data_IF_790989484139
#
_entry.id   IF_790989484139
#
_cell.length_a   1.000
_cell.length_b   1.000
_cell.length_c   1.000
_cell.angle_alpha   90.00
_cell.angle_beta   90.00
_cell.angle_gamma   90.00
#
_symmetry.space_group_name_H-M   'P 1'
#
loop_
_entity.id
_entity.type
_entity.pdbx_description
1 polymer ?
#
# COMPACT_ATOMS: atom_id res chain seq x y z
N UNK A 1 -4.43 7.84 -30.19
CA UNK A 1 -5.03 8.07 -28.93
C UNK A 1 -3.07 8.95 -28.48
N UNK A 2 -2.90 10.26 -27.75
CA UNK A 2 -2.06 10.53 -27.34
C UNK A 2 -1.33 9.95 -26.34
N UNK A 3 -0.16 9.47 -25.96
CA UNK A 3 0.66 8.03 -25.18
C UNK A 3 0.21 8.35 -23.81
N UNK A 4 -0.19 7.45 -23.20
CA UNK A 4 -0.43 7.45 -21.91
C UNK A 4 0.33 8.57 -21.10
N UNK A 5 -0.32 9.36 -19.97
CA UNK A 5 0.70 10.16 -19.56
C UNK A 5 1.36 11.73 -20.26
N UNK A 6 1.41 11.79 -21.27
CA UNK A 6 1.56 13.38 -22.00
C UNK A 6 1.05 14.38 -21.28
N UNK A 7 -0.24 14.15 -20.84
CA UNK A 7 -1.09 15.37 -20.43
C UNK A 7 -0.58 15.44 -18.77
N UNK A 8 0.24 14.51 -18.26
CA UNK A 8 0.55 14.46 -16.83
C UNK A 8 2.06 15.54 -16.99
N UNK A 9 2.95 14.95 -18.17
CA UNK A 9 4.00 15.40 -17.95
C UNK A 9 4.21 16.81 -18.64
N UNK A 10 3.32 17.09 -19.15
CA UNK A 10 3.01 18.89 -20.08
C UNK A 10 2.28 19.68 -18.91
N UNK A 11 1.36 19.15 -18.26
CA UNK A 11 0.78 19.75 -16.86
C UNK A 11 1.83 19.94 -16.21
N UNK A 12 2.64 19.32 -15.46
CA UNK A 12 4.20 19.63 -14.89
C UNK A 12 5.51 20.67 -15.22
N UNK A 13 5.30 20.23 -17.02
CA UNK A 13 6.09 21.18 -17.32
C UNK A 13 5.96 22.28 -17.72
N UNK A 14 4.40 22.84 -17.53
CA UNK A 14 4.23 24.18 -18.03
C UNK A 14 3.21 24.80 -16.23
N UNK A 15 4.14 24.04 -15.70
CA UNK A 15 3.57 24.75 -13.90
C UNK A 15 4.60 26.03 -13.82
N UNK A 16 3.96 26.96 -13.23
CA UNK A 16 5.00 27.82 -12.25
C UNK A 16 5.95 27.71 -11.13
N UNK A 17 5.81 26.25 -10.70
CA UNK A 17 6.61 26.06 -9.58
C UNK A 17 7.83 25.53 -10.41
N UNK A 18 8.96 25.43 -10.28
CA UNK A 18 10.28 24.57 -10.51
C UNK A 18 10.46 23.43 -10.19
N UNK A 19 9.61 23.30 -9.08
CA UNK A 19 9.78 22.02 -8.93
C UNK A 19 9.03 20.83 -9.48
N UNK A 20 7.92 21.39 -10.01
CA UNK A 20 6.93 20.75 -10.74
C UNK A 20 7.68 21.00 -12.18
N UNK A 21 8.65 21.44 -12.42
CA UNK A 21 8.53 21.50 -14.36
C UNK A 21 10.04 20.81 -13.90
N UNK A 22 10.56 20.53 -13.08
CA UNK A 22 11.85 19.50 -12.58
C UNK A 22 11.16 18.00 -12.48
N UNK A 23 10.10 18.05 -11.55
CA UNK A 23 9.58 16.61 -12.21
C UNK A 23 9.04 16.43 -13.61
N UNK A 24 8.24 17.27 -14.02
CA UNK A 24 8.17 16.94 -15.64
C UNK A 24 8.83 17.02 -16.45
N UNK A 25 10.08 16.77 -16.50
CA UNK A 25 11.61 16.67 -17.11
C UNK A 25 12.25 15.54 -16.65
N UNK A 26 11.53 14.92 -15.60
CA UNK A 26 12.25 13.68 -15.57
C UNK A 26 10.82 12.58 -15.48
N UNK A 27 9.89 12.97 -16.23
CA UNK A 27 8.83 12.38 -16.29
C UNK A 27 8.78 11.54 -17.56
N UNK A 28 8.71 10.32 -17.34
CA UNK A 28 8.98 9.44 -18.88
C UNK A 28 7.37 9.04 -19.42
N UNK A 29 7.05 8.98 -20.36
CA UNK A 29 5.35 8.73 -20.61
C UNK A 29 5.57 7.68 -21.27
N UNK A 30 4.67 6.69 -20.29
CA UNK A 30 4.29 4.80 -20.78
C UNK A 30 3.33 4.96 -21.88
N UNK A 31 3.11 3.96 -22.06
CA UNK A 31 2.01 3.59 -23.06
C UNK A 31 0.98 3.03 -22.09
N UNK A 32 1.58 2.43 -21.35
CA UNK A 32 -0.28 2.37 -20.18
C UNK A 32 0.05 2.21 -18.92
N UNK A 33 -0.92 2.51 -17.95
CA UNK A 33 -1.01 2.10 -16.51
C UNK A 33 -0.32 1.12 -16.51
N UNK A 34 -0.54 -0.34 -16.98
CA UNK A 34 -0.34 -1.78 -16.57
C UNK A 34 0.78 -1.73 -16.95
N UNK A 35 1.73 -1.20 -17.71
CA UNK A 35 3.45 -1.05 -18.11
C UNK A 35 3.96 -0.43 -16.99
N UNK A 36 3.54 0.70 -17.27
CA UNK A 36 4.27 1.49 -15.76
C UNK A 36 4.31 0.46 -14.72
N UNK A 37 2.82 0.31 -14.14
CA UNK A 37 3.06 -0.75 -13.07
C UNK A 37 4.10 -1.53 -12.96
N UNK A 38 3.84 -2.34 -14.14
CA UNK A 38 5.04 -3.79 -14.36
C UNK A 38 6.55 -3.54 -14.30
N UNK A 39 6.45 -2.01 -14.96
CA UNK A 39 8.26 -1.36 -14.81
C UNK A 39 8.67 -1.21 -13.49
N UNK A 40 7.39 -0.35 -12.65
CA UNK A 40 8.05 -0.22 -11.38
C UNK A 40 8.10 -1.32 -10.75
N UNK A 41 7.66 -2.73 -10.78
CA UNK A 41 8.45 -3.88 -9.80
C UNK A 41 9.48 -4.31 -10.56
N UNK A 42 10.01 -3.96 -12.06
CA UNK A 42 10.69 -4.33 -12.96
C UNK A 42 12.16 -3.52 -12.31
N UNK A 43 11.64 -2.17 -12.75
CA UNK A 43 13.06 -1.43 -12.40
C UNK A 43 13.15 -0.73 -11.34
N UNK A 44 12.67 -0.83 -10.45
CA UNK A 44 12.19 0.27 -9.08
C UNK A 44 11.93 1.64 -9.37
N UNK A 45 11.38 2.02 -10.07
CA UNK A 45 11.14 3.32 -10.41
C UNK A 45 9.41 3.78 -10.02
N UNK A 46 9.28 4.59 -10.00
CA UNK A 46 7.69 5.56 -9.47
C UNK A 46 6.77 5.09 -10.78
N UNK A 47 5.66 4.94 -10.71
CA UNK A 47 4.88 5.16 -11.24
C UNK A 47 3.07 6.29 -10.92
N UNK A 48 2.89 7.28 -11.75
CA UNK A 48 1.99 8.72 -11.06
C UNK A 48 0.68 8.39 -11.98
N UNK A 49 0.39 8.31 -11.28
CA UNK A 49 -1.77 8.31 -11.36
C UNK A 49 -2.57 8.44 -10.82
N UNK A 50 -4.22 8.48 -11.03
CA UNK A 50 -5.19 8.73 -10.03
C UNK A 50 -5.01 7.61 -8.93
N UNK A 51 -4.73 7.97 -7.33
CA UNK A 51 -4.49 7.11 -6.51
C UNK A 51 -5.38 5.73 -6.56
N UNK A 52 -7.26 6.16 -6.35
CA UNK A 52 -7.57 5.33 -6.35
C UNK A 52 -8.10 4.41 -7.41
N UNK A 53 -7.55 4.53 -8.89
CA UNK A 53 -7.34 4.22 -10.20
C UNK A 53 -6.27 2.82 -9.73
N UNK A 54 -4.69 3.53 -9.69
CA UNK A 54 -3.51 2.90 -8.97
C UNK A 54 -4.07 1.36 -8.06
N UNK A 55 -4.65 2.30 -7.00
CA UNK A 55 -4.94 1.45 -6.00
C UNK A 55 -5.80 0.06 -6.38
N UNK A 56 -6.55 0.16 -7.55
CA UNK A 56 -7.61 -0.86 -8.11
C UNK A 56 -7.13 -1.91 -8.33
N UNK A 57 -5.99 -1.47 -9.46
CA UNK A 57 -5.06 -2.02 -10.59
C UNK A 57 -4.51 -2.89 -9.87
N UNK A 58 -3.36 -2.37 -8.71
CA UNK A 58 -2.78 -3.30 -7.42
C UNK A 58 -3.26 -4.32 -6.85
N UNK A 59 -4.97 -3.73 -6.53
CA UNK A 59 -5.91 -5.06 -5.60
C UNK A 59 -5.91 -6.04 -6.67
N UNK A 60 -6.55 -5.88 -8.05
CA UNK A 60 -6.61 -6.80 -9.43
C UNK A 60 -6.42 -7.46 -9.40
N UNK A 61 -5.01 -7.08 -10.12
CA UNK A 61 -4.07 -7.97 -10.80
C UNK A 61 -2.32 -8.39 -10.08
N UNK A 62 -2.22 -7.41 -9.02
CA UNK A 62 -0.75 -7.52 -8.41
C UNK A 62 -0.94 -8.11 -6.71
N UNK A 63 -2.01 -8.76 -6.86
CA UNK A 63 -2.71 -9.21 -5.74
C UNK A 63 -1.83 -11.11 -5.59
N UNK A 64 -0.83 -11.06 -4.76
CA UNK A 64 -0.61 -12.47 -4.53
C UNK A 64 -1.59 -13.35 -3.89
N UNK A 65 -0.80 -15.19 -3.66
CA UNK A 65 -1.92 -15.72 -2.99
C UNK A 65 -2.66 -15.58 -1.71
N UNK A 66 -1.28 -15.44 -1.00
CA UNK A 66 -1.07 -14.79 0.56
C UNK A 66 -2.05 -13.59 0.63
N UNK A 67 -2.33 -12.62 -0.05
CA UNK A 67 -3.14 -12.09 -0.24
C UNK A 67 -2.20 -10.18 -0.24
N UNK A 68 -0.77 -10.24 -0.36
CA UNK A 68 0.14 -9.53 -0.32
C UNK A 68 0.63 -8.86 -1.55
N UNK A 69 0.54 -7.57 -1.60
CA UNK A 69 0.83 -6.88 -3.27
C UNK A 69 2.03 -6.12 -2.94
N UNK A 70 2.78 -6.56 -3.85
CA UNK A 70 4.14 -6.13 -4.13
C UNK A 70 4.58 -4.83 -4.49
N UNK A 71 3.40 -3.96 -4.89
CA UNK A 71 2.99 -2.62 -5.16
C UNK A 71 2.22 -1.69 -4.27
N UNK A 72 2.65 -1.14 -3.72
CA UNK A 72 1.59 -0.13 -2.74
C UNK A 72 1.61 1.44 -3.05
N UNK A 73 0.77 2.29 -2.89
CA UNK A 73 0.30 3.53 -3.05
C UNK A 73 0.68 4.49 -2.22
N UNK A 74 1.87 5.54 -2.21
CA UNK A 74 2.41 6.55 -1.56
C UNK A 74 1.17 7.67 -0.91
N UNK A 75 1.37 7.55 0.79
CA UNK A 75 -0.39 7.94 1.29
C UNK A 75 -0.34 9.82 0.73
N UNK A 76 0.42 10.58 -0.32
CA UNK A 76 0.25 11.75 -0.49
C UNK A 76 -0.24 11.57 -2.01
N UNK A 77 -0.64 12.63 -2.67
CA UNK A 77 -1.23 12.88 -3.90
C UNK A 77 -0.39 14.23 -4.53
N UNK A 78 0.07 14.05 -5.19
CA UNK A 78 0.94 15.32 -5.74
C UNK A 78 0.56 16.63 -6.79
N UNK A 79 -1.00 15.96 -7.48
CA UNK A 79 -2.25 17.30 -7.20
C UNK A 79 -3.63 17.20 -7.34
N UNK A 80 -4.04 17.47 -6.65
CA UNK A 80 -5.45 17.14 -6.87
C UNK A 80 -6.04 17.12 -8.03
N UNK A 81 -6.27 15.55 -8.48
CA UNK A 81 -7.28 15.21 -9.46
C UNK A 81 -8.87 15.43 -9.39
N UNK A 82 -9.48 16.80 -10.03
CA UNK A 82 -10.94 16.48 -9.98
C UNK A 82 -11.19 15.53 -11.01
N UNK A 83 -12.68 14.81 -10.26
CA UNK A 83 -13.32 13.83 -11.15
C UNK A 83 -14.67 14.43 -11.25
N UNK A 84 -15.31 14.45 -12.44
CA UNK A 84 -16.77 15.49 -12.68
C UNK A 84 -17.46 14.56 -13.79
N UNK A 85 -18.37 14.61 -13.52
CA UNK A 85 -19.49 14.26 -15.09
C UNK A 85 -19.34 15.12 -16.09
N UNK A 86 -19.31 14.45 -17.81
CA UNK A 86 -19.57 15.87 -18.61
C UNK A 86 -20.78 15.68 -18.87
N UNK A 87 -21.24 17.13 -18.43
CA UNK A 87 -22.53 17.73 -18.50
C UNK A 87 -22.40 18.49 -19.58
N UNK A 88 -23.81 18.55 -20.50
CA UNK A 88 -23.67 19.87 -21.21
C UNK A 88 -24.72 20.81 -20.83
N UNK A 89 -23.55 22.14 -21.20
CA UNK A 89 -23.44 23.54 -20.49
C UNK A 89 -25.03 23.97 -20.01
N UNK A 90 -25.98 23.73 -20.94
CA UNK A 90 -27.52 23.80 -20.29
C UNK A 90 -28.55 22.71 -19.73
N UNK A 91 -27.93 21.68 -19.38
CA UNK A 91 -28.70 20.47 -18.85
C UNK A 91 -29.61 21.00 -18.18
N UNK A 92 -30.50 20.69 -18.07
CA UNK A 92 -31.84 21.25 -16.92
C UNK A 92 -31.98 20.62 -15.79
N UNK A 93 -31.39 19.36 -16.32
CA UNK A 93 -31.22 18.40 -14.89
C UNK A 93 -29.64 18.60 -14.16
N UNK A 94 -29.12 19.58 -14.79
CA UNK A 94 -27.54 20.07 -13.69
C UNK A 94 -27.33 19.86 -12.28
N UNK A 95 -28.26 20.91 -11.72
CA UNK A 95 -28.75 21.44 -10.56
C UNK A 95 -29.19 20.19 -9.28
N UNK A 96 -30.65 19.83 -10.06
CA UNK A 96 -30.70 17.96 -9.44
C UNK A 96 -29.39 17.15 -8.88
N UNK A 97 -28.93 16.88 -9.81
CA UNK A 97 -27.76 15.92 -10.02
C UNK A 97 -26.30 16.29 -9.64
N UNK A 98 -26.25 17.83 -9.25
CA UNK A 98 -25.15 18.10 -8.57
C UNK A 98 -25.59 17.96 -6.98
N UNK A 99 -27.10 18.10 -6.77
CA UNK A 99 -27.45 17.72 -5.25
C UNK A 99 -27.72 16.40 -4.76
N UNK A 100 -27.97 15.64 -5.73
CA UNK A 100 -27.69 14.19 -5.68
C UNK A 100 -26.51 13.94 -5.16
N UNK A 101 -25.50 14.66 -5.90
CA UNK A 101 -23.75 13.80 -5.38
C UNK A 101 -23.63 14.54 -5.00
N UNK A 102 -24.02 16.03 -3.71
CA UNK A 102 -23.55 15.96 -2.47
C UNK A 102 -24.39 15.33 -1.70
N UNK A 103 -25.27 15.19 -1.66
CA UNK A 103 -25.93 13.91 -0.55
C UNK A 103 -25.62 12.75 -0.78
N UNK A 104 -25.13 12.30 -1.77
CA UNK A 104 -24.57 10.64 -1.67
C UNK A 104 -23.14 10.89 -1.20
N UNK A 105 -22.42 12.20 -1.04
CA UNK A 105 -20.93 12.11 -0.46
C UNK A 105 -21.26 12.51 1.18
N UNK A 106 -22.02 13.71 1.31
CA UNK A 106 -22.57 13.69 2.78
C UNK A 106 -23.11 12.41 3.26
N UNK A 107 -24.00 11.61 2.61
CA UNK A 107 -24.27 10.20 3.34
C UNK A 107 -22.58 9.31 3.80
N UNK A 108 -21.69 9.92 3.47
CA UNK A 108 -20.67 9.04 2.87
C UNK A 108 -20.91 7.31 2.36
N UNK A 109 -21.92 7.52 1.30
CA UNK A 109 -21.56 6.38 0.46
C UNK A 109 -20.91 6.19 -0.79
N UNK A 110 -20.22 7.35 -0.90
CA UNK A 110 -18.93 7.14 -2.02
C UNK A 110 -17.85 6.18 -1.38
N UNK A 111 -17.23 6.52 -0.05
CA UNK A 111 -16.54 5.91 0.36
C UNK A 111 -16.82 4.83 1.03
N UNK A 112 -17.99 4.57 1.53
CA UNK A 112 -18.40 3.03 1.75
C UNK A 112 -18.29 2.32 0.40
N UNK A 113 -18.72 2.72 -0.72
CA UNK A 113 -18.92 2.00 -1.90
C UNK A 113 -17.12 1.51 -2.75
N UNK A 114 -16.37 2.90 -1.59
CA UNK A 114 -15.06 2.51 -2.82
C UNK A 114 -14.03 1.52 -1.58
N UNK A 115 -14.75 1.69 -0.52
CA UNK A 115 -14.20 0.32 0.64
C UNK A 115 -14.65 -0.82 0.15
N UNK A 116 -16.14 -0.72 -0.06
CA UNK A 116 -15.98 -2.38 -0.60
C UNK A 116 -15.76 -3.25 -1.88
N UNK A 117 -15.70 -2.26 -2.95
CA UNK A 117 -15.14 -2.51 -4.24
C UNK A 117 -13.71 -2.48 -3.86
N UNK A 118 -13.42 -2.17 -3.19
CA UNK A 118 -11.54 -2.51 -2.75
C UNK A 118 -11.21 -3.81 -2.44
N UNK A 119 -12.46 -4.26 -1.15
CA UNK A 119 -12.71 -5.52 -0.60
C UNK A 119 -12.98 -7.13 -1.20
N UNK A 120 -13.73 -5.97 -2.46
CA UNK A 120 -14.76 -7.28 -2.75
C UNK A 120 -13.13 -7.61 -4.27
N UNK A 121 -12.50 -6.80 -4.95
CA UNK A 121 -11.35 -7.17 -5.84
C UNK A 121 -10.03 -7.61 -5.38
N UNK A 122 -9.71 -7.47 -3.56
CA UNK A 122 -8.86 -8.10 -3.24
C UNK A 122 -9.49 -9.18 -2.62
N UNK A 123 -10.45 -9.95 -2.35
CA UNK A 123 -11.28 -11.14 -2.55
C UNK A 123 -11.16 -11.92 -3.79
N UNK A 124 -11.79 -11.09 -4.90
CA UNK A 124 -11.93 -11.67 -6.25
C UNK A 124 -10.14 -12.09 -6.77
N UNK A 125 -9.63 -11.41 -6.45
CA UNK A 125 -8.02 -11.72 -7.28
C UNK A 125 -7.50 -12.67 -6.67
N UNK A 126 -7.26 -12.87 -4.94
CA UNK A 126 -7.11 -14.07 -4.50
C UNK A 126 -7.80 -15.27 -4.40
N UNK A 127 -9.15 -15.22 -5.31
CA UNK A 127 -10.16 -16.64 -5.27
C UNK A 127 -9.18 -16.93 -6.80
N UNK A 128 -9.58 -15.78 -7.96
CA UNK A 128 -8.45 -15.98 -9.15
C UNK A 128 -7.21 -16.82 -9.26
N UNK A 129 -6.39 -16.32 -8.15
CA UNK A 129 -4.94 -16.82 -8.23
C UNK A 129 -4.92 -17.97 -7.45
N UNK A 130 -5.68 -18.31 -6.70
CA UNK A 130 -6.10 -19.63 -5.80
C UNK A 130 -6.38 -20.66 -6.71
N UNK A 131 -7.57 -20.55 -7.92
CA UNK A 131 -8.01 -21.24 -8.54
C UNK A 131 -6.99 -21.53 -9.54
N UNK A 132 -6.32 -20.71 -10.21
CA UNK A 132 -4.98 -20.59 -11.39
C UNK A 132 -3.91 -21.57 -10.59
N UNK A 133 -3.58 -21.36 -9.38
CA UNK A 133 -2.80 -22.48 -8.84
C UNK A 133 -3.05 -24.26 -8.75
N UNK A 134 -4.24 -24.25 -8.32
CA UNK A 134 -5.11 -25.81 -8.39
C UNK A 134 -5.59 -25.94 -9.87
N UNK A 135 -5.44 -25.48 -10.61
CA UNK A 135 -5.04 -26.03 -12.19
C UNK A 135 -3.86 -26.46 -12.48
N UNK A 136 -2.61 -25.17 -11.86
CA UNK A 136 -1.42 -25.80 -12.28
C UNK A 136 -1.54 -27.02 -11.72
N UNK A 137 -1.34 -27.97 -10.86
CA UNK A 137 -1.18 -28.68 -9.82
C UNK A 137 -2.07 -29.74 -10.34
N UNK A 138 -3.37 -29.46 -10.84
CA UNK A 138 -3.48 -30.57 -11.79
C UNK A 138 -2.85 -31.21 -12.97
N UNK A 139 -2.65 -30.39 -13.67
CA UNK A 139 -1.75 -30.51 -14.87
C UNK A 139 -0.71 -31.01 -14.56
N UNK A 140 0.18 -30.62 -13.59
CA UNK A 140 1.24 -31.06 -12.87
C UNK A 140 1.11 -32.67 -12.05
N UNK A 141 0.45 -32.95 -11.55
CA UNK A 141 -0.37 -34.00 -11.24
C UNK A 141 -0.50 -34.93 -12.42
N UNK A 142 -1.10 -35.01 -13.29
CA UNK A 142 -0.98 -35.18 -15.00
C UNK A 142 0.38 -35.46 -15.49
N UNK A 143 1.13 -34.69 -15.61
CA UNK A 143 2.22 -34.66 -16.21
C UNK A 143 3.53 -35.28 -15.42
N UNK A 144 3.14 -35.44 -14.56
CA UNK A 144 4.25 -36.60 -13.18
C UNK A 144 3.63 -38.17 -12.93
N UNK A 145 2.11 -38.37 -13.14
CA UNK A 145 1.57 -39.72 -13.55
C UNK A 145 2.75 -40.05 -14.79
N UNK A 146 3.26 -39.60 -15.72
CA UNK A 146 3.87 -40.05 -16.78
C UNK A 146 5.62 -40.37 -16.64
N UNK A 147 5.90 -39.53 -15.31
CA UNK A 147 7.15 -39.47 -14.88
C UNK A 147 7.74 -39.98 -13.69
N UNK A 148 6.87 -40.60 -12.82
CA UNK A 148 7.38 -40.64 -11.27
C UNK A 148 6.60 -42.31 -10.58
N UNK A 149 7.65 -43.31 -10.92
CA UNK A 149 8.17 -43.98 -9.75
C UNK A 149 9.42 -43.47 -8.90
N UNK A 150 9.61 -42.24 -9.16
CA UNK A 150 10.62 -41.42 -7.93
C UNK A 150 9.99 -40.92 -7.10
N UNK A 151 10.81 -41.16 -6.17
CA UNK A 151 10.21 -40.88 -4.88
C UNK A 151 10.44 -39.19 -4.62
N UNK A 152 9.71 -38.50 -3.56
CA UNK A 152 9.62 -36.73 -3.60
C UNK A 152 11.02 -36.82 -3.37
N UNK A 153 12.06 -36.11 -4.02
CA UNK A 153 13.58 -35.63 -3.68
C UNK A 153 13.81 -34.48 -2.41
N UNK A 154 13.96 -34.61 -1.72
CA UNK A 154 13.69 -33.53 -0.44
C UNK A 154 15.33 -32.81 -0.71
N UNK A 155 14.73 -31.47 -1.31
CA UNK A 155 15.38 -30.43 -1.61
C UNK A 155 16.34 -29.31 -0.59
N UNK A 156 17.85 -29.35 -0.59
CA UNK A 156 18.96 -29.11 0.12
C UNK A 156 18.62 -27.82 0.99
N UNK A 157 17.33 -27.12 0.58
CA UNK A 157 16.70 -25.57 1.12
C UNK A 157 16.29 -25.85 1.95
N UNK A 158 15.25 -27.31 2.63
CA UNK A 158 14.70 -27.35 3.87
C UNK A 158 15.91 -27.96 5.08
N UNK A 159 16.71 -27.88 4.54
CA UNK A 159 17.90 -28.75 5.44
C UNK A 159 18.64 -27.70 5.88
N UNK A 160 18.62 -26.26 5.31
CA UNK A 160 19.50 -25.10 5.53
C UNK A 160 19.67 -24.91 6.94
N UNK A 161 18.64 -24.38 7.72
CA UNK A 161 18.37 -24.03 9.06
C UNK A 161 19.13 -25.62 10.02
N UNK A 162 19.11 -26.46 10.01
CA UNK A 162 20.33 -27.86 10.40
C UNK A 162 21.69 -27.09 10.10
N UNK A 163 22.12 -26.97 8.95
CA UNK A 163 23.54 -26.44 8.55
C UNK A 163 24.01 -25.45 9.53
N UNK A 164 23.02 -24.34 9.24
CA UNK A 164 23.55 -22.75 10.56
C UNK A 164 23.37 -23.38 11.68
N UNK A 165 22.61 -23.89 12.23
CA UNK A 165 22.90 -24.57 14.18
C UNK A 165 24.38 -25.56 13.90
N UNK A 166 24.67 -26.06 13.01
CA UNK A 166 25.65 -27.00 13.15
C UNK A 166 27.49 -25.66 12.93
N UNK A 167 27.06 -25.14 12.32
CA UNK A 167 28.35 -24.05 11.85
C UNK A 167 28.30 -23.50 13.09
N UNK A 168 27.43 -22.72 13.77
CA UNK A 168 27.32 -22.11 14.89
C UNK A 168 27.90 -23.03 16.36
N UNK A 169 27.66 -24.08 16.06
CA UNK A 169 27.60 -24.54 16.89
C UNK A 169 29.42 -24.90 17.02
N UNK A 170 29.93 -25.01 16.14
CA UNK A 170 31.45 -25.19 15.85
C UNK A 170 31.79 -23.99 16.09
N UNK A 171 31.54 -22.66 15.92
CA UNK A 171 32.17 -21.89 15.96
C UNK A 171 32.00 -21.21 17.69
N UNK A 172 30.86 -21.96 18.61
CA UNK A 172 31.17 -21.54 19.74
C UNK A 172 32.16 -22.28 20.39
N UNK A 173 32.30 -23.75 19.88
CA UNK A 173 32.96 -24.75 20.47
C UNK A 173 34.95 -24.48 20.21
N UNK A 174 34.75 -24.00 19.31
CA UNK A 174 36.09 -22.87 18.87
C UNK A 174 36.88 -22.18 19.73
N UNK A 175 35.49 -21.40 20.14
CA UNK A 175 35.72 -19.91 21.09
C UNK A 175 36.16 -20.24 22.70
N UNK A 176 35.33 -21.51 22.97
CA UNK A 176 35.17 -22.13 24.28
C UNK A 176 36.92 -22.47 24.30
N UNK A 177 37.34 -23.45 23.64
CA UNK A 177 38.53 -24.02 23.70
C UNK A 177 39.64 -23.17 23.21
N UNK A 178 39.65 -22.06 22.78
CA UNK A 178 40.41 -21.13 22.42
C UNK A 178 40.64 -20.56 24.28
N UNK A 179 39.42 -19.55 24.46
CA UNK A 179 39.54 -19.69 25.84
C UNK A 179 40.24 -20.66 26.91
N UNK A 180 39.95 -21.64 26.83
CA UNK A 180 40.57 -22.80 27.81
C UNK A 180 42.32 -22.84 27.51
N UNK A 181 42.53 -22.62 26.30
CA UNK A 181 43.81 -22.49 25.81
C UNK A 181 44.52 -21.37 26.88
N UNK A 182 44.10 -19.94 26.01
CA UNK A 182 44.44 -18.82 27.29
C UNK A 182 44.87 -18.57 28.58
N UNK A 183 43.67 -19.18 29.03
CA UNK A 183 43.77 -19.25 30.73
C UNK A 183 44.71 -20.27 31.01
N UNK A 184 44.45 -21.47 30.29
CA UNK A 184 45.34 -22.15 30.71
C UNK A 184 47.07 -21.97 30.89
N UNK A 185 47.44 -21.21 29.60
CA UNK A 185 48.52 -20.82 29.47
C UNK A 185 48.76 -19.89 30.78
N UNK A 186 48.34 -18.86 31.27
CA UNK A 186 48.44 -17.98 32.58
C UNK A 186 48.77 -19.09 33.67
N UNK A 187 47.77 -19.57 33.95
CA UNK A 187 48.27 -20.49 35.14
C UNK A 187 49.08 -21.56 35.36
N UNK A 188 49.79 -21.32 33.94
CA UNK A 188 51.03 -22.31 34.00
C UNK A 188 52.85 -21.45 34.47
N UNK A 189 52.18 -19.89 34.32
CA UNK A 189 53.37 -18.57 34.50
C UNK A 189 53.12 -18.44 35.61
N UNK A 190 51.47 -18.70 36.48
CA UNK A 190 51.48 -17.80 37.75
C UNK A 190 51.93 -19.12 38.99
N UNK A 191 52.48 -20.45 38.21
CA UNK A 191 53.07 -21.33 39.82
C UNK A 191 54.23 -21.33 40.18
N UNK A 192 54.93 -20.65 38.99
CA UNK A 192 56.51 -20.29 39.69
C UNK A 192 56.71 -18.89 39.99
N UNK A 193 55.61 -17.59 40.29
CA UNK A 193 56.00 -16.39 40.97
C UNK A 193 54.87 -16.33 42.17
N UNK A 194 55.40 -17.06 43.14
CA UNK A 194 55.61 -16.56 44.62
C UNK A 194 55.30 -14.96 44.81
N UNK A 195 54.35 -14.99 45.39
CA UNK A 195 54.07 -13.90 46.15
C UNK A 195 54.42 -12.10 45.78
N UNK A 196 53.30 -11.23 45.35
CA UNK A 196 53.67 -9.63 46.12
C UNK A 196 52.38 -9.14 45.49
N UNK A 197 51.86 -8.40 46.39
CA UNK A 197 51.00 -6.79 46.21
C UNK A 197 49.53 -7.66 45.69
N UNK A 198 48.41 -7.06 46.64
CA UNK A 198 47.97 -5.65 47.04
C UNK A 198 47.16 -5.32 46.27
N UNK A 199 46.10 -5.27 46.33
CA UNK A 199 45.09 -3.74 46.35
C UNK A 199 44.54 -3.39 45.10
N UNK A 200 42.89 -3.54 45.09
CA UNK A 200 42.18 -2.25 44.98
C UNK A 200 41.57 -1.73 43.78
N UNK A 201 40.42 -1.20 43.84
CA UNK A 201 39.68 -1.25 42.89
C UNK A 201 39.59 -0.06 42.08
N UNK A 202 39.03 0.05 41.14
CA UNK A 202 38.26 1.23 39.81
C UNK A 202 37.56 1.07 39.48
N UNK A 203 35.97 1.33 39.59
CA UNK A 203 34.95 2.18 39.20
C UNK A 203 34.62 2.54 37.63
N UNK A 204 34.04 2.04 37.16
CA UNK A 204 34.01 2.78 35.63
C UNK A 204 32.29 2.91 36.03
N UNK A 205 31.78 3.74 35.55
CA UNK A 205 30.79 4.75 35.04
C UNK A 205 29.63 4.01 34.08
N UNK A 206 28.22 3.98 34.39
CA UNK A 206 26.98 3.10 33.92
C UNK A 206 26.72 4.18 32.74
N UNK A 207 26.68 4.26 31.45
CA UNK A 207 25.64 4.53 30.48
C UNK A 207 24.46 4.30 30.44
N UNK A 208 24.00 5.61 30.65
CA UNK A 208 22.30 5.90 30.91
C UNK A 208 22.07 6.48 29.11
N UNK A 209 21.06 4.77 28.64
CA UNK A 209 20.33 5.16 27.41
C UNK A 209 18.89 5.75 27.85
N UNK A 210 18.64 6.95 26.93
CA UNK A 210 17.42 7.27 27.13
C UNK A 210 17.09 6.61 25.38
N UNK A 211 15.78 5.59 25.30
CA UNK A 211 14.78 5.73 24.43
C UNK A 211 13.73 6.48 24.29
N UNK A 212 13.36 7.89 23.31
CA UNK A 212 12.20 8.24 23.40
C UNK A 212 11.79 7.95 22.59
N UNK A 213 10.64 7.23 22.76
CA UNK A 213 9.38 7.00 21.80
C UNK A 213 8.90 7.78 21.07
N UNK A 214 8.38 8.05 19.65
CA UNK A 214 7.96 9.37 19.29
C UNK A 214 6.78 8.64 18.30
N UNK A 215 5.61 8.39 19.33
CA UNK A 215 4.12 8.90 18.42
C UNK A 215 4.01 9.89 17.99
N UNK A 216 5.27 11.02 17.79
CA UNK A 216 4.49 12.30 17.24
C UNK A 216 4.17 12.39 16.06
N UNK A 217 2.82 13.25 15.48
CA UNK A 217 2.58 13.69 14.25
C UNK A 217 3.45 14.41 13.35
N UNK A 218 2.96 14.84 11.97
CA UNK A 218 3.99 14.70 11.08
C UNK A 218 5.27 15.80 11.39
N UNK A 219 6.43 16.00 11.05
CA UNK A 219 7.06 16.50 10.79
C UNK A 219 6.88 18.29 9.77
N UNK A 220 7.19 19.12 10.47
CA UNK A 220 6.91 20.37 10.14
C UNK A 220 7.65 20.53 9.27
N UNK A 221 8.54 20.01 7.87
CA UNK A 221 9.21 19.80 7.24
C UNK A 221 8.44 20.17 5.98
N UNK A 222 7.11 19.75 6.24
CA UNK A 222 6.04 20.21 5.21
C UNK A 222 5.71 21.35 4.85
N UNK A 223 5.92 21.87 6.17
CA UNK A 223 4.94 23.34 6.24
C UNK A 223 6.05 24.63 5.93
N UNK A 224 7.49 24.21 6.00
CA UNK A 224 8.36 25.29 5.29
C UNK A 224 8.47 24.92 3.94
N UNK A 225 8.39 23.78 3.37
CA UNK A 225 8.37 24.07 1.82
C UNK A 225 7.03 25.05 0.95
N UNK A 226 5.93 24.78 1.12
CA UNK A 226 4.79 25.17 0.97
C UNK A 226 4.71 26.78 1.62
N UNK A 227 5.54 27.95 0.74
CA UNK A 227 5.18 29.01 0.66
C UNK A 227 3.54 29.58 1.17
N UNK A 228 3.45 31.00 2.33
CA UNK A 228 2.38 31.21 1.96
C UNK A 228 1.23 32.09 1.18
N UNK A 229 2.42 32.21 -0.10
CA UNK A 229 1.64 32.38 -1.06
C UNK A 229 0.65 31.56 -2.16
N UNK A 230 1.07 30.45 -1.89
CA UNK A 230 -0.21 29.30 -2.02
C UNK A 230 -1.00 28.70 -1.92
N UNK A 231 -1.97 29.27 -0.37
CA UNK A 231 -2.27 28.66 0.18
C UNK A 231 -3.55 29.62 -0.11
N UNK A 232 -3.76 30.90 -0.44
CA UNK A 232 -4.70 32.15 -0.57
C UNK A 232 -5.33 31.81 -1.50
N UNK A 233 -4.67 31.19 -2.88
CA UNK A 233 -4.83 31.42 -4.34
C UNK A 233 -6.04 29.82 -4.56
N UNK A 234 -6.50 29.17 -3.30
CA UNK A 234 -6.92 27.81 -3.26
C UNK A 234 -7.80 27.87 -2.77
N UNK A 235 -8.17 28.80 -1.98
CA UNK A 235 -9.73 29.13 -1.33
C UNK A 235 -11.02 28.98 -1.96
N UNK A 236 -10.96 28.76 -3.24
CA UNK A 236 -11.90 29.04 -4.45
C UNK A 236 -12.28 27.39 -4.98
N UNK A 237 -11.33 26.59 -5.15
CA UNK A 237 -11.80 24.97 -4.88
C UNK A 237 -12.21 24.82 -3.70
N UNK A 238 -13.45 24.05 -3.46
CA UNK A 238 -13.82 23.60 -2.60
C UNK A 238 -13.09 21.73 -2.58
N UNK A 239 -12.00 21.98 -2.34
CA UNK A 239 -11.39 20.40 -1.98
C UNK A 239 -11.97 19.95 -1.16
N UNK A 240 -12.89 19.15 -0.88
CA UNK A 240 -13.83 18.62 0.21
C UNK A 240 -12.82 17.41 0.79
N UNK A 241 -11.71 17.98 1.19
CA UNK A 241 -11.47 16.92 2.37
C UNK A 241 -12.65 16.82 3.78
N UNK A 242 -13.36 15.72 3.28
CA UNK A 242 -14.27 15.93 4.55
C UNK A 242 -13.58 15.05 5.77
N UNK A 243 -13.41 15.73 6.61
CA UNK A 243 -12.84 14.95 8.35
C UNK A 243 -14.01 14.38 8.94
N UNK A 244 -14.25 13.42 8.75
CA UNK A 244 -15.63 12.23 9.09
C UNK A 244 -15.90 12.01 10.20
N UNK A 245 -13.99 11.93 10.85
CA UNK A 245 -13.88 11.16 12.46
C UNK A 245 -15.02 11.08 13.98
N UNK A 246 -16.07 12.49 13.57
CA UNK A 246 -16.73 12.47 14.56
C UNK A 246 -18.05 12.46 14.18
N UNK A 247 -19.18 11.84 13.01
CA UNK A 247 -20.08 11.58 12.91
C UNK A 247 -20.79 10.80 12.55
N UNK A 248 -21.03 9.67 13.19
CA UNK A 248 -21.05 8.01 12.85
C UNK A 248 -22.27 7.50 13.41
N UNK A 249 -23.39 8.42 13.87
CA UNK A 249 -24.46 7.99 14.47
C UNK A 249 -25.77 8.54 14.24
N UNK A 250 -25.70 9.51 13.55
CA UNK A 250 -26.66 10.39 13.03
C UNK A 250 -27.65 10.01 11.52
N UNK A 251 -27.11 9.46 10.86
CA UNK A 251 -26.44 9.27 8.88
C UNK A 251 -27.46 7.79 8.77
N UNK A 252 -27.19 6.82 9.83
CA UNK A 252 -28.22 5.90 9.87
C UNK A 252 -29.68 5.65 10.01
N UNK A 253 -30.26 6.90 10.55
CA UNK A 253 -31.42 7.02 10.73
C UNK A 253 -32.25 7.55 9.60
N UNK A 254 -31.37 8.85 8.97
CA UNK A 254 -31.66 9.02 7.62
C UNK A 254 -32.14 8.15 6.20
N UNK A 255 -30.76 7.41 6.37
CA UNK A 255 -30.98 6.32 5.44
C UNK A 255 -31.89 5.55 5.46
N UNK A 256 -32.32 4.60 6.34
CA UNK A 256 -33.69 3.75 6.29
C UNK A 256 -34.62 4.37 5.91
N UNK A 257 -34.94 5.59 5.99
CA UNK A 257 -36.71 6.17 5.34
C UNK A 257 -35.83 6.66 3.88
N UNK A 258 -34.81 6.76 2.88
CA UNK A 258 -34.51 6.62 1.62
C UNK A 258 -34.66 5.30 0.87
N UNK A 259 -34.33 4.40 1.38
CA UNK A 259 -35.06 2.92 0.66
C UNK A 259 -36.04 2.69 0.49
N UNK A 260 -36.91 2.90 1.35
CA UNK A 260 -39.31 3.11 0.86
C UNK A 260 -39.20 3.96 -0.56
N UNK A 261 -38.61 5.01 -0.38
CA UNK A 261 -39.18 5.84 -1.28
C UNK A 261 -37.78 5.75 -2.97
N UNK A 262 -36.87 5.00 -3.01
CA UNK A 262 -36.56 4.41 -4.32
C UNK A 262 -37.18 3.38 -4.30
N UNK A 263 -38.25 2.51 -3.94
CA UNK A 263 -38.90 1.24 -4.11
C UNK A 263 -39.99 1.99 -4.56
N UNK A 264 -40.58 2.75 -4.03
CA UNK A 264 -41.80 3.34 -5.00
C UNK A 264 -41.84 3.29 -5.74
N UNK A 265 -40.62 4.59 -6.45
CA UNK A 265 -40.50 4.59 -8.06
C UNK A 265 -40.10 3.94 -8.58
N UNK A 266 -39.75 3.01 -9.00
CA UNK A 266 -39.55 1.85 -9.38
C UNK A 266 -40.79 1.21 -9.94
N UNK A 267 -41.59 1.39 -9.22
CA UNK A 267 -43.35 0.64 -8.90
C UNK A 267 -44.20 1.24 -9.89
N UNK A 268 -44.00 2.90 -10.14
CA UNK A 268 -44.79 3.79 -10.37
C UNK A 268 -44.53 3.63 -12.31
N UNK A 269 -43.57 3.12 -12.76
CA UNK A 269 -43.31 2.41 -14.07
C UNK A 269 -43.56 1.47 -14.61
N UNK A 270 -44.13 0.84 -13.68
CA UNK A 270 -44.53 -0.86 -14.48
C UNK A 270 -46.12 -0.37 -14.82
N UNK A 271 -46.74 0.60 -14.19
CA UNK A 271 -48.31 1.06 -14.33
C UNK A 271 -48.64 1.50 -15.79
N UNK A 272 -47.53 2.20 -16.21
CA UNK A 272 -47.89 3.47 -17.32
C UNK A 272 -48.30 2.44 -19.00
N UNK A 273 -48.23 1.40 -19.10
CA UNK A 273 -47.81 0.87 -20.67
C UNK A 273 -49.25 0.10 -21.02
N UNK A 274 -50.22 0.25 -20.43
CA UNK A 274 -51.72 -0.56 -20.40
C UNK A 274 -52.85 0.26 -20.78
N UNK A 275 -52.68 1.10 -21.45
CA UNK A 275 -53.82 1.33 -22.30
C UNK A 275 -53.33 2.33 -23.56
N UNK A 276 -54.06 1.93 -24.59
CA UNK A 276 -54.20 2.11 -26.27
C UNK A 276 -53.57 1.04 -26.85
N UNK A 277 -54.65 0.67 -27.14
CA UNK A 277 -54.98 -0.40 -28.31
C UNK A 277 -56.70 -1.03 -28.10
N UNK A 278 -57.79 0.07 -28.18
CA UNK A 278 -59.23 -0.46 -28.84
C UNK A 278 -59.52 0.88 -29.45
#
# INVERSE_FOLDING_TARGET
MPSYGKHFRKFYSDSESPLFQALGSLMNPGPSLMEGLKMALVKRSGHLDARKYIQYEILDKFTEKDGSTPLYVTRGSVSPTPCGWPIPHDAPYKAHLDRLILATLEAGLYDKWTADLMRETKLRSQRRQRQRHAADHEGQAESRAINEDGLPTLTINHTQGAFILLLLGLVFNTLIFSSELLCGQELILDTGGAAELMRSPLNTSCTTIAITDSTTTPSGVVKDLFGKSALDQWQVMATFEVNLEKRNTTITDRLSKLIPLARQVGNSEQFGHAKDLT
#
